data_IF_559776793123
#
_entry.id   IF_559776793123
#
_cell.length_a   1.000
_cell.length_b   1.000
_cell.length_c   1.000
_cell.angle_alpha   90.00
_cell.angle_beta   90.00
_cell.angle_gamma   90.00
#
_symmetry.space_group_name_H-M   'P 1'
#
loop_
_entity.id
_entity.type
_entity.pdbx_description
1 polymer ?
#
# COMPACT_ATOMS: atom_id res chain seq x y z
N UNK A 1 -3.19 -0.51 -2.67
CA UNK A 1 -4.20 0.09 -3.96
C UNK A 1 -5.09 0.28 -2.39
N UNK A 2 -5.54 1.49 -2.67
CA UNK A 2 -6.63 1.86 -1.49
C UNK A 2 -7.07 3.21 -1.63
N UNK A 3 -8.17 3.71 -1.10
CA UNK A 3 -8.89 5.33 -1.45
C UNK A 3 -8.15 6.10 -0.66
N UNK A 4 -7.20 7.03 -1.36
CA UNK A 4 -7.14 7.95 -0.75
C UNK A 4 -6.32 7.53 -0.06
N UNK A 5 -5.06 8.76 0.83
CA UNK A 5 -4.41 8.86 1.71
C UNK A 5 -2.38 8.57 1.52
N UNK A 6 -2.45 8.24 0.05
CA UNK A 6 -0.89 7.79 -0.51
C UNK A 6 -0.18 9.28 -0.98
N UNK A 7 -0.20 10.04 -0.05
CA UNK A 7 1.09 10.97 -0.07
C UNK A 7 2.34 10.57 -0.10
N UNK A 8 3.40 11.43 -0.88
CA UNK A 8 4.46 10.61 -0.63
C UNK A 8 5.59 10.42 0.44
N UNK A 9 5.27 11.36 1.59
CA UNK A 9 5.78 11.13 2.35
C UNK A 9 5.15 9.38 3.32
N UNK A 10 3.59 9.50 3.59
CA UNK A 10 3.30 8.79 3.92
C UNK A 10 3.22 6.99 3.02
N UNK A 11 3.72 7.43 1.59
CA UNK A 11 4.07 6.46 0.85
C UNK A 11 5.35 5.80 1.12
N UNK A 12 6.62 6.97 1.51
CA UNK A 12 7.99 6.29 2.04
C UNK A 12 7.93 5.77 3.69
N UNK A 13 7.15 6.72 4.18
CA UNK A 13 7.15 5.43 5.54
C UNK A 13 6.47 4.26 5.59
N UNK A 14 5.38 3.76 4.78
CA UNK A 14 5.09 2.66 4.98
C UNK A 14 5.66 1.55 4.04
N UNK A 15 6.49 2.03 2.74
CA UNK A 15 7.64 1.35 2.84
C UNK A 15 8.37 1.18 3.46
N UNK A 16 8.99 1.73 4.11
CA UNK A 16 10.05 1.32 5.14
C UNK A 16 9.39 0.38 5.92
N UNK A 17 8.37 0.72 6.50
CA UNK A 17 7.62 -0.25 7.86
C UNK A 17 7.37 -1.53 6.87
N UNK A 18 6.95 -1.57 5.79
CA UNK A 18 6.18 -2.80 5.06
C UNK A 18 7.40 -3.61 4.97
N UNK A 19 8.07 -3.23 4.32
CA UNK A 19 9.28 -3.74 3.61
C UNK A 19 10.24 -4.41 4.94
N UNK A 20 10.31 -3.32 5.63
CA UNK A 20 10.99 -4.22 7.33
C UNK A 20 10.68 -5.55 7.98
N UNK A 21 9.12 -5.50 7.97
CA UNK A 21 8.63 -6.49 8.53
C UNK A 21 8.82 -7.72 7.42
N UNK A 22 8.40 -7.45 6.51
CA UNK A 22 8.92 -8.34 5.26
C UNK A 22 10.44 -9.45 5.21
N UNK A 23 11.12 -8.71 5.31
CA UNK A 23 12.71 -8.17 5.97
C UNK A 23 12.78 -9.47 6.44
N UNK A 24 12.49 -8.79 7.58
CA UNK A 24 12.58 -9.58 8.88
C UNK A 24 11.80 -10.68 9.22
N UNK A 25 10.44 -11.26 8.46
CA UNK A 25 9.47 -12.55 8.56
C UNK A 25 9.76 -13.33 7.99
N UNK A 26 10.36 -12.92 6.50
CA UNK A 26 10.40 -14.01 5.22
C UNK A 26 11.83 -14.06 4.72
N UNK A 27 12.80 -13.55 5.50
CA UNK A 27 14.30 -13.34 5.63
C UNK A 27 14.55 -12.81 4.17
N UNK A 28 14.19 -11.57 2.95
CA UNK A 28 14.54 -11.15 2.31
C UNK A 28 15.55 -10.12 2.34
N UNK A 29 16.01 -9.71 1.07
CA UNK A 29 16.82 -8.50 1.27
C UNK A 29 15.81 -7.24 0.82
N UNK A 30 15.85 -6.22 1.32
CA UNK A 30 15.52 -5.05 1.13
C UNK A 30 15.20 -4.43 -0.66
N UNK A 31 16.09 -4.72 -1.22
CA UNK A 31 16.37 -4.48 -3.26
C UNK A 31 15.88 -5.56 -3.52
N UNK A 32 14.94 -6.36 -3.11
CA UNK A 32 14.08 -7.56 -3.71
C UNK A 32 12.43 -7.03 -3.22
N UNK A 33 12.28 -5.72 -2.78
CA UNK A 33 10.74 -5.50 -2.16
C UNK A 33 10.08 -4.08 -3.04
N UNK A 34 9.88 -4.38 -3.58
CA UNK A 34 8.45 -3.38 -4.72
C UNK A 34 7.39 -3.15 -4.19
N UNK A 35 7.21 -1.83 -3.50
CA UNK A 35 5.98 -1.10 -3.17
C UNK A 35 5.30 -0.76 -4.42
N UNK A 36 4.10 -0.93 -5.00
CA UNK A 36 3.04 -0.29 -5.79
C UNK A 36 1.88 0.51 -4.97
N UNK A 37 1.75 1.60 -4.63
CA UNK A 37 0.56 2.31 -4.04
C UNK A 37 -0.23 2.63 -5.57
N UNK A 38 -1.36 2.56 -4.98
CA UNK A 38 -2.76 2.92 -6.39
C UNK A 38 -3.08 3.81 -5.55
N UNK A 39 -3.85 4.90 -5.77
CA UNK A 39 -4.61 5.37 -5.04
C UNK A 39 -6.07 5.09 -6.12
N UNK A 40 -7.32 4.87 -5.47
CA UNK A 40 -8.18 4.03 -6.05
C UNK A 40 -9.73 5.31 -5.51
N UNK A 41 -10.46 6.17 -6.69
CA UNK A 41 -11.45 6.59 -6.39
C UNK A 41 -12.31 6.04 -5.55
N UNK A 42 -12.90 6.01 -4.68
CA UNK A 42 -14.26 5.77 -3.72
C UNK A 42 -15.28 5.27 -5.01
N UNK A 43 -15.76 6.23 -5.46
CA UNK A 43 -16.28 5.12 -6.95
C UNK A 43 -16.10 4.35 -7.76
N UNK A 44 -14.42 3.71 -8.03
CA UNK A 44 -14.19 2.87 -8.27
C UNK A 44 -13.77 1.68 -7.50
N UNK A 45 -13.89 2.04 -6.21
CA UNK A 45 -14.22 0.68 -5.09
C UNK A 45 -15.47 0.30 -4.44
N UNK A 46 -16.12 -1.23 -5.08
CA UNK A 46 -16.78 -1.93 -4.46
C UNK A 46 -16.38 -2.70 -3.70
N UNK A 47 -17.33 -2.22 -2.19
CA UNK A 47 -17.86 -3.26 -1.42
C UNK A 47 -19.42 -3.03 -0.84
N UNK A 48 -19.55 -4.15 -0.23
CA UNK A 48 -20.49 -5.37 0.14
C UNK A 48 -22.09 -4.34 -0.88
N UNK A 49 -22.37 -4.82 -1.79
CA UNK A 49 -23.08 -4.46 -3.03
C UNK A 49 -23.20 -2.69 -3.30
N UNK A 50 -22.24 -2.31 -2.69
CA UNK A 50 -22.11 -0.53 -3.08
C UNK A 50 -20.96 -0.28 -3.64
N UNK A 51 -20.57 1.09 -4.16
CA UNK A 51 -19.08 1.35 -3.91
C UNK A 51 -18.94 2.65 -2.96
N UNK A 52 -17.87 3.05 -2.78
CA UNK A 52 -17.46 4.23 -1.84
C UNK A 52 -18.06 5.24 -1.41
N UNK A 53 -18.51 5.77 -2.75
CA UNK A 53 -19.23 6.95 -3.43
C UNK A 53 -20.63 7.09 -2.66
#
# INVERSE_FOLDING_TARGET
RGIGGFTPEVNAELSRQVAGELCKELGLHEEGVYLTFTDVPGTNWGWKGRTFA
#
